data_IF_784398924997
#
_entry.id   IF_784398924997
#
_cell.length_a   1.000
_cell.length_b   1.000
_cell.length_c   1.000
_cell.angle_alpha   90.00
_cell.angle_beta   90.00
_cell.angle_gamma   90.00
#
_symmetry.space_group_name_H-M   'P 1'
#
loop_
_entity.id
_entity.type
_entity.pdbx_description
1 polymer ?
#
# COMPACT_ATOMS: atom_id res chain seq x y z
N UNK A 1 36.66 -19.19 25.97
CA UNK A 1 35.20 -19.22 25.99
C UNK A 1 34.41 -18.64 25.35
N UNK A 2 33.47 -18.88 24.70
CA UNK A 2 32.87 -18.35 23.64
C UNK A 2 31.43 -18.85 23.71
N UNK A 3 30.61 -17.59 22.96
CA UNK A 3 29.21 -17.70 22.38
C UNK A 3 28.11 -17.62 23.90
N UNK A 4 27.74 -16.21 23.83
CA UNK A 4 26.38 -15.56 24.42
C UNK A 4 26.24 -14.48 23.47
N UNK A 5 26.29 -14.33 22.39
CA UNK A 5 25.98 -13.44 21.72
C UNK A 5 24.43 -13.34 20.83
N UNK A 6 24.18 -14.82 20.91
CA UNK A 6 23.61 -15.08 19.67
C UNK A 6 21.85 -14.87 20.42
N UNK A 7 21.53 -14.62 21.74
CA UNK A 7 20.01 -14.52 21.84
C UNK A 7 19.72 -13.14 21.55
N UNK A 8 20.24 -12.53 21.34
CA UNK A 8 20.13 -10.72 21.99
C UNK A 8 19.46 -9.94 20.06
N UNK A 9 20.23 -10.97 19.44
CA UNK A 9 20.26 -10.66 17.81
C UNK A 9 18.49 -10.80 17.05
N UNK A 10 18.44 -12.17 17.40
CA UNK A 10 17.22 -13.08 16.89
C UNK A 10 16.03 -12.16 17.54
N UNK A 11 16.03 -11.66 18.93
CA UNK A 11 15.10 -10.85 19.59
C UNK A 11 14.83 -9.49 18.44
N UNK A 12 16.06 -8.99 18.41
CA UNK A 12 16.14 -7.39 17.63
C UNK A 12 15.48 -7.60 16.48
N UNK A 13 16.00 -8.71 15.82
CA UNK A 13 15.51 -9.01 14.38
C UNK A 13 13.74 -9.10 14.49
N UNK A 14 13.61 -10.04 15.12
CA UNK A 14 12.04 -10.09 15.41
C UNK A 14 11.21 -8.68 15.88
N UNK A 15 11.82 -7.89 16.73
CA UNK A 15 10.86 -6.37 16.89
C UNK A 15 10.48 -5.78 15.49
N UNK A 16 11.95 -5.94 15.05
CA UNK A 16 11.91 -5.16 13.45
C UNK A 16 10.96 -5.24 12.49
N UNK A 17 10.99 -6.32 12.53
CA UNK A 17 9.84 -7.68 11.36
C UNK A 17 8.55 -6.96 11.97
N UNK A 18 8.09 -7.44 13.20
CA UNK A 18 7.28 -6.55 13.83
C UNK A 18 6.75 -5.37 13.91
N UNK A 19 7.40 -4.17 13.83
CA UNK A 19 7.16 -2.77 13.22
C UNK A 19 7.18 -2.76 12.10
N UNK A 20 7.62 -3.33 11.28
CA UNK A 20 7.35 -3.50 9.61
C UNK A 20 5.92 -3.70 9.28
N UNK A 21 5.66 -4.93 9.95
CA UNK A 21 4.17 -5.88 9.67
C UNK A 21 2.95 -4.57 10.69
N UNK A 22 3.34 -4.01 11.41
CA UNK A 22 2.44 -3.08 12.07
C UNK A 22 2.77 -2.12 11.29
N UNK A 23 3.17 -1.60 10.52
CA UNK A 23 3.57 -0.37 9.86
C UNK A 23 2.69 -0.72 8.25
N UNK A 24 3.05 -1.98 8.10
CA UNK A 24 2.07 -2.45 6.65
C UNK A 24 0.05 -2.66 6.87
N UNK A 25 0.70 -2.95 7.97
CA UNK A 25 -1.43 -3.19 8.87
C UNK A 25 -2.12 -1.80 8.87
N UNK A 26 -1.20 -0.32 9.40
CA UNK A 26 -1.85 0.78 9.36
C UNK A 26 -2.09 1.37 7.89
N UNK A 27 -1.55 0.58 6.70
CA UNK A 27 -2.05 1.15 5.74
C UNK A 27 -3.21 1.09 5.11
N UNK A 28 -4.00 -0.04 6.03
CA UNK A 28 -5.70 -0.39 5.40
C UNK A 28 -6.38 0.64 5.92
N UNK A 29 -6.58 1.32 6.71
CA UNK A 29 -7.38 2.29 7.02
C UNK A 29 -6.84 3.88 6.10
N UNK A 30 -5.97 3.85 6.11
CA UNK A 30 -5.42 5.43 5.73
C UNK A 30 -5.71 5.09 3.43
N UNK A 31 -5.79 3.57 3.65
CA UNK A 31 -6.59 3.32 2.24
C UNK A 31 -8.12 3.44 1.96
N UNK A 32 -8.22 2.99 3.00
CA UNK A 32 -9.96 3.41 3.16
C UNK A 32 -10.27 4.88 3.38
N UNK A 33 -9.57 5.35 4.00
CA UNK A 33 -10.33 6.91 4.23
C UNK A 33 -9.59 7.94 2.71
N UNK A 34 -8.74 7.49 1.86
CA UNK A 34 -8.17 8.00 0.58
C UNK A 34 -9.15 7.63 -0.30
N UNK A 35 -10.21 6.80 -0.21
CA UNK A 35 -11.14 6.39 -0.88
C UNK A 35 -12.31 6.79 -0.62
N UNK A 36 -12.66 7.32 0.95
CA UNK A 36 -13.96 7.84 0.99
C UNK A 36 -13.73 9.31 0.36
N UNK A 37 -12.62 9.95 0.78
CA UNK A 37 -12.64 11.05 0.16
C UNK A 37 -12.79 11.26 -1.40
N UNK A 38 -12.16 10.43 -1.90
CA UNK A 38 -12.89 10.45 -3.11
C UNK A 38 -14.24 10.39 -3.69
N UNK A 39 -15.56 9.79 -2.92
CA UNK A 39 -16.58 9.99 -3.01
C UNK A 39 -17.30 11.20 -3.09
N UNK A 40 -16.33 12.14 -2.05
CA UNK A 40 -17.04 13.78 -1.72
C UNK A 40 -16.04 14.34 -2.33
N UNK A 41 -16.55 14.63 -3.74
CA UNK A 41 -15.73 15.16 -4.79
C UNK A 41 -15.96 17.01 -4.48
N UNK A 42 -16.49 17.35 -4.09
CA UNK A 42 -16.73 18.92 -3.93
C UNK A 42 -16.52 19.78 -3.12
N UNK A 43 -15.59 19.29 -2.12
CA UNK A 43 -14.66 20.25 -1.56
C UNK A 43 -13.24 20.39 -1.57
N UNK A 44 -12.65 21.96 -1.49
CA UNK A 44 -11.38 21.89 -1.79
C UNK A 44 -10.49 21.34 -0.54
N UNK A 45 -10.81 21.30 0.77
CA UNK A 45 -10.38 20.83 1.98
C UNK A 45 -10.28 19.25 1.56
N UNK A 46 -11.51 18.85 0.79
CA UNK A 46 -11.16 16.83 0.93
C UNK A 46 -9.72 16.47 -0.03
N UNK A 47 -9.70 17.40 -0.62
CA UNK A 47 -8.43 17.29 -2.17
C UNK A 47 -7.42 17.39 -1.56
N UNK A 48 -6.69 18.54 -0.29
CA UNK A 48 -5.92 18.82 0.16
C UNK A 48 -5.53 17.31 0.76
N UNK A 49 -6.49 16.76 1.93
CA UNK A 49 -6.58 15.44 3.03
C UNK A 49 -6.15 14.39 2.10
N UNK A 50 -6.80 14.70 0.70
CA UNK A 50 -6.84 13.10 -0.21
C UNK A 50 -5.16 12.64 -0.74
N UNK A 51 -4.93 14.33 -0.96
CA UNK A 51 -3.34 14.15 -1.46
C UNK A 51 -2.25 13.39 -0.53
N UNK A 52 -2.45 14.05 0.88
CA UNK A 52 -1.81 14.14 1.97
C UNK A 52 -1.77 12.78 2.47
N UNK A 53 -2.85 11.85 1.89
CA UNK A 53 -3.39 10.58 2.61
C UNK A 53 -2.53 9.72 1.43
N UNK A 54 -3.12 9.97 0.23
CA UNK A 54 -1.90 9.26 -0.67
C UNK A 54 -0.70 9.27 -0.94
N UNK A 55 0.23 10.36 -0.24
CA UNK A 55 1.66 10.81 -0.02
C UNK A 55 2.18 10.01 0.92
N UNK A 56 1.59 10.07 2.52
CA UNK A 56 1.54 9.43 3.74
C UNK A 56 1.91 7.71 3.15
N UNK A 57 1.05 7.11 2.43
CA UNK A 57 0.78 6.08 1.85
C UNK A 57 1.82 5.70 0.95
N UNK A 58 2.17 6.25 0.50
CA UNK A 58 3.51 6.36 -0.83
C UNK A 58 4.73 5.98 0.20
N UNK A 59 4.96 7.28 1.49
CA UNK A 59 5.90 6.88 1.87
C UNK A 59 6.05 6.30 2.49
N UNK A 60 5.24 5.42 3.63
CA UNK A 60 5.12 4.47 4.00
C UNK A 60 5.46 2.98 3.10
N UNK A 61 4.91 2.96 1.67
CA UNK A 61 5.19 1.65 0.70
C UNK A 61 7.01 1.78 0.68
N UNK A 62 7.47 3.15 0.69
CA UNK A 62 8.98 2.91 0.25
C UNK A 62 10.11 3.24 1.93
N UNK A 63 9.21 3.45 2.79
CA UNK A 63 9.86 3.07 3.56
C UNK A 63 10.23 1.83 4.64
N UNK A 64 8.98 0.80 4.47
CA UNK A 64 8.92 -0.91 4.43
C UNK A 64 9.39 -1.63 3.47
N UNK A 65 9.37 -0.89 2.17
CA UNK A 65 10.31 -1.71 0.77
C UNK A 65 11.80 -1.40 0.96
N UNK A 66 12.20 -0.71 1.79
CA UNK A 66 13.42 -0.29 2.07
C UNK A 66 14.11 -0.79 3.02
N UNK A 67 12.99 -1.24 4.37
CA UNK A 67 13.66 -2.27 5.38
C UNK A 67 13.16 -3.56 5.11
N UNK A 68 12.45 -3.89 4.65
CA UNK A 68 12.35 -5.48 3.96
C UNK A 68 13.87 -5.91 2.86
N UNK A 69 14.54 -4.84 2.00
CA UNK A 69 15.74 -5.10 1.49
C UNK A 69 16.35 -5.47 2.54
N UNK A 70 16.79 -4.34 3.33
CA UNK A 70 17.63 -4.24 4.61
C UNK A 70 17.62 -5.85 4.86
N UNK A 71 16.53 -6.52 5.44
CA UNK A 71 16.42 -7.42 6.29
C UNK A 71 16.83 -8.83 4.89
N UNK A 72 16.59 -8.74 3.79
CA UNK A 72 17.30 -9.48 2.70
C UNK A 72 18.83 -9.24 2.75
N UNK A 73 19.57 -8.17 2.93
CA UNK A 73 20.73 -8.13 3.36
C UNK A 73 21.11 -8.85 4.47
N UNK A 74 20.43 -8.29 5.33
CA UNK A 74 21.16 -9.28 6.76
C UNK A 74 21.03 -10.46 6.67
N UNK A 75 19.72 -10.70 6.17
CA UNK A 75 19.59 -12.62 6.12
C UNK A 75 20.49 -13.50 4.81
N UNK A 76 20.95 -12.74 3.81
CA UNK A 76 21.45 -13.06 3.38
C UNK A 76 23.12 -13.80 3.78
N UNK A 77 23.36 -12.57 5.11
CA UNK A 77 24.74 -13.34 6.04
C UNK A 77 24.46 -14.30 6.67
N UNK A 78 23.61 -15.18 6.79
CA UNK A 78 23.25 -16.17 7.93
C UNK A 78 23.41 -17.14 6.93
N UNK A 79 24.34 -17.90 6.93
CA UNK A 79 24.24 -19.19 6.89
C UNK A 79 23.08 -20.64 7.18
N UNK A 80 22.89 -21.91 6.06
CA UNK A 80 21.96 -22.29 6.44
C UNK A 80 21.86 -23.21 7.20
N UNK A 81 23.13 -23.65 7.87
CA UNK A 81 23.44 -24.53 8.99
C UNK A 81 22.77 -23.66 10.32
N UNK A 82 22.53 -22.00 10.16
CA UNK A 82 22.26 -21.61 11.11
C UNK A 82 20.98 -21.56 12.15
N UNK A 83 20.67 -22.18 13.32
CA UNK A 83 19.18 -22.49 13.85
C UNK A 83 18.13 -21.60 13.44
N UNK A 84 18.37 -20.29 13.25
CA UNK A 84 17.03 -19.37 13.18
C UNK A 84 17.03 -18.71 11.58
N UNK A 85 18.09 -19.45 10.29
CA UNK A 85 17.49 -19.36 8.86
C UNK A 85 16.81 -19.56 8.68
N UNK A 86 15.86 -20.41 8.83
CA UNK A 86 14.29 -20.84 8.71
C UNK A 86 13.21 -19.43 8.72
N UNK A 87 13.81 -19.42 10.19
CA UNK A 87 12.44 -18.43 10.51
C UNK A 87 13.07 -16.85 10.02
N UNK A 88 14.24 -16.86 10.00
CA UNK A 88 14.46 -14.87 9.17
C UNK A 88 13.74 -15.38 7.61
N UNK A 89 14.10 -16.74 6.67
CA UNK A 89 13.45 -16.71 5.83
C UNK A 89 11.86 -16.31 5.24
N UNK A 90 11.62 -17.00 6.42
CA UNK A 90 10.13 -16.79 6.60
C UNK A 90 9.06 -15.66 6.89
N UNK A 91 9.96 -15.27 7.78
CA UNK A 91 9.58 -13.73 8.20
C UNK A 91 9.49 -12.85 7.11
N UNK A 92 10.70 -12.72 6.34
CA UNK A 92 11.11 -11.74 5.35
C UNK A 92 10.25 -12.57 4.07
N UNK A 93 9.85 -13.90 3.66
CA UNK A 93 8.87 -13.98 2.84
C UNK A 93 7.94 -13.75 3.05
N UNK A 94 7.04 -13.13 4.10
CA UNK A 94 5.80 -13.04 4.78
C UNK A 94 5.80 -11.70 4.67
N UNK A 95 6.20 -10.82 5.11
CA UNK A 95 6.88 -9.38 4.95
C UNK A 95 6.80 -9.39 3.34
N UNK A 96 7.72 -9.67 2.68
CA UNK A 96 7.89 -9.27 0.91
C UNK A 96 6.22 -9.62 0.36
N UNK A 97 5.76 -10.50 0.53
CA UNK A 97 4.42 -11.07 0.02
C UNK A 97 3.16 -10.05 0.75
N UNK A 98 3.13 -9.80 1.75
CA UNK A 98 2.11 -8.78 2.09
C UNK A 98 2.09 -7.41 1.74
N UNK A 99 3.19 -6.82 1.27
CA UNK A 99 4.13 -5.94 0.76
C UNK A 99 3.11 -5.53 -0.50
N UNK A 100 3.89 -6.58 -1.44
CA UNK A 100 3.22 -7.38 -2.82
C UNK A 100 1.70 -6.89 -3.01
N UNK A 101 1.65 -7.71 -1.89
CA UNK A 101 -0.39 -8.22 -2.00
C UNK A 101 -1.01 -6.80 -2.05
N UNK A 102 -0.60 -5.86 -1.06
CA UNK A 102 -0.92 -4.29 -0.60
C UNK A 102 -0.88 -3.29 -1.81
N UNK A 103 0.58 -3.13 -2.92
CA UNK A 103 0.68 -3.16 -3.89
C UNK A 103 0.08 -2.93 -5.00
N UNK A 104 -0.43 -4.65 -5.41
CA UNK A 104 -1.40 -5.25 -6.23
C UNK A 104 -2.89 -4.64 -6.03
N UNK A 105 -3.36 -4.80 -4.72
CA UNK A 105 -4.23 -3.83 -4.71
C UNK A 105 -4.18 -2.45 -4.50
N UNK A 106 -3.41 -2.01 -4.92
CA UNK A 106 -3.31 -0.51 -5.46
C UNK A 106 -3.25 -0.12 -7.16
N UNK A 107 -2.67 -1.05 -7.45
CA UNK A 107 -2.96 -1.33 -9.01
C UNK A 107 -3.94 -1.47 -9.51
N UNK A 108 -4.78 -2.29 -9.44
CA UNK A 108 -6.54 -2.81 -9.46
C UNK A 108 -7.17 -1.96 -9.71
N UNK A 109 -6.91 -1.06 -8.33
CA UNK A 109 -7.88 0.07 -7.84
C UNK A 109 -7.46 1.01 -9.10
N UNK A 110 -6.14 1.63 -9.48
CA UNK A 110 -5.95 2.61 -10.61
C UNK A 110 -6.53 2.62 -11.61
N UNK A 111 -6.73 1.17 -12.06
CA UNK A 111 -7.19 0.82 -13.20
C UNK A 111 -8.76 0.97 -13.27
N UNK A 112 -9.86 0.49 -12.18
CA UNK A 112 -11.00 0.47 -12.10
C UNK A 112 -11.25 2.28 -11.79
N UNK A 113 -11.00 3.12 -11.34
CA UNK A 113 -10.81 4.96 -11.50
C UNK A 113 -10.59 5.11 -12.76
N UNK A 114 -9.47 4.95 -13.45
CA UNK A 114 -9.29 5.20 -14.60
C UNK A 114 -10.95 4.54 -15.86
N UNK A 115 -10.62 3.66 -15.66
CA UNK A 115 -12.27 2.96 -16.12
C UNK A 115 -13.28 4.32 -15.82
N UNK A 116 -13.72 4.19 -14.97
CA UNK A 116 -14.70 5.16 -14.23
C UNK A 116 -14.52 6.34 -14.94
N UNK A 117 -13.55 7.32 -14.81
CA UNK A 117 -13.64 8.71 -15.60
C UNK A 117 -13.76 8.56 -16.81
N UNK A 118 -13.08 7.45 -17.82
CA UNK A 118 -13.34 6.97 -19.07
C UNK A 118 -14.97 7.52 -19.75
N UNK A 119 -15.72 6.37 -18.85
CA UNK A 119 -17.01 6.33 -18.91
C UNK A 119 -17.59 7.87 -18.44
N UNK A 120 -17.62 8.19 -17.78
CA UNK A 120 -18.35 9.63 -16.90
C UNK A 120 -17.99 10.86 -17.96
N UNK A 121 -16.36 10.71 -18.92
CA UNK A 121 -15.82 11.77 -19.64
C UNK A 121 -16.70 11.28 -21.17
N UNK A 122 -17.17 9.57 -21.35
CA UNK A 122 -17.97 9.83 -22.19
C UNK A 122 -19.11 10.25 -22.47
N UNK A 123 -20.29 9.80 -21.00
CA UNK A 123 -21.61 9.95 -20.65
C UNK A 123 -21.44 11.72 -20.91
N UNK A 124 -20.49 12.33 -21.07
CA UNK A 124 -20.58 13.57 -20.45
C UNK A 124 -20.41 14.57 -22.37
N UNK A 125 -19.49 13.47 -23.18
CA UNK A 125 -18.84 13.58 -24.52
C UNK A 125 -20.62 13.36 -25.05
N UNK A 126 -21.18 12.93 -24.68
CA UNK A 126 -22.34 12.18 -25.85
C UNK A 126 -23.57 13.37 -25.13
N UNK A 127 -23.38 13.71 -24.05
CA UNK A 127 -24.52 14.79 -23.18
C UNK A 127 -24.69 16.27 -24.43
N UNK A 128 -22.84 16.50 -24.53
CA UNK A 128 -22.41 17.96 -25.43
C UNK A 128 -22.62 17.48 -26.41
N UNK A 129 -22.92 16.21 -27.45
CA UNK A 129 -23.27 16.29 -28.96
C UNK A 129 -24.60 16.05 -29.41
N UNK A 130 -25.11 16.02 -28.33
CA UNK A 130 -26.86 15.70 -28.12
C UNK A 130 -27.55 17.04 -27.82
N UNK A 131 -26.85 18.07 -27.49
CA UNK A 131 -27.32 19.58 -27.28
C UNK A 131 -28.37 19.56 -25.93
N UNK A 132 -28.37 18.58 -25.29
CA UNK A 132 -29.17 18.63 -24.22
C UNK A 132 -28.28 18.66 -22.99
N UNK A 133 -28.35 20.26 -22.31
CA UNK A 133 -27.20 20.75 -21.43
C UNK A 133 -27.74 20.10 -20.10
N UNK A 134 -27.66 19.04 -19.67
CA UNK A 134 -28.41 18.25 -18.02
C UNK A 134 -27.73 16.78 -18.23
N UNK A 135 -25.95 16.64 -17.63
CA UNK A 135 -25.37 15.57 -17.35
C UNK A 135 -26.51 14.26 -16.05
N UNK A 136 -27.69 14.58 -15.54
CA UNK A 136 -28.48 14.32 -14.54
C UNK A 136 -29.41 13.43 -15.45
N UNK A 137 -29.87 13.64 -16.14
CA UNK A 137 -30.84 12.72 -17.04
C UNK A 137 -30.14 11.10 -17.64
N UNK A 138 -28.80 11.30 -17.90
CA UNK A 138 -28.10 9.76 -17.57
C UNK A 138 -27.44 8.98 -17.06
N UNK A 139 -27.63 9.33 -15.63
CA UNK A 139 -27.01 8.44 -14.36
C UNK A 139 -28.42 7.51 -13.49
N UNK A 140 -29.48 7.62 -14.12
CA UNK A 140 -30.96 7.67 -13.65
C UNK A 140 -31.42 6.19 -14.32
N UNK A 141 -30.26 5.20 -15.10
CA UNK A 141 -31.12 4.55 -15.85
C UNK A 141 -29.72 3.09 -16.10
#
# INVERSE_FOLDING_TARGET
MAHSSSSNDVGQYLDKTEAVEKSLTSLEPIFIASKRSTLIQREGSYRKERDCLINETRTLIFENKDRIKQFEYENSRLHISDPNYELHRRRHEFLRENLQMREYRKGRKQIGKANENLNIARLYSISVRKGNGSVLEYLLL
#
